data_IF_218300343089
#
_entry.id   IF_218300343089
#
_cell.length_a   1.000
_cell.length_b   1.000
_cell.length_c   1.000
_cell.angle_alpha   90.00
_cell.angle_beta   90.00
_cell.angle_gamma   90.00
#
_symmetry.space_group_name_H-M   'P 1'
#
loop_
_entity.id
_entity.type
_entity.pdbx_description
1 polymer ?
#
# COMPACT_ATOMS: atom_id res chain seq x y z
N UNK A 1 -8.47 2.88 9.29
CA UNK A 1 -8.67 2.70 7.97
C UNK A 1 -7.59 2.79 6.87
N UNK A 2 -7.20 1.35 6.73
CA UNK A 2 -6.13 0.98 5.56
C UNK A 2 -6.50 1.09 4.11
N UNK A 3 -5.78 1.38 3.30
CA UNK A 3 -6.22 1.60 1.76
C UNK A 3 -5.03 1.56 1.10
N UNK A 4 -4.69 1.19 -0.11
CA UNK A 4 -3.88 0.50 -0.86
C UNK A 4 -3.34 2.23 -2.19
N UNK A 5 -2.74 2.47 -1.84
CA UNK A 5 -2.00 3.89 -2.84
C UNK A 5 -1.65 3.33 -4.00
N UNK A 6 -1.81 1.93 -4.90
CA UNK A 6 -2.21 1.71 -6.04
C UNK A 6 -3.25 1.26 -6.65
N UNK A 7 -3.61 0.67 -5.71
CA UNK A 7 -5.68 -0.04 -6.41
C UNK A 7 -6.64 1.01 -5.72
N UNK A 8 -6.60 1.47 -4.48
CA UNK A 8 -7.11 2.29 -3.65
C UNK A 8 -8.18 1.48 -3.24
N UNK A 9 -7.85 0.07 -2.72
CA UNK A 9 -9.03 -1.25 -2.19
C UNK A 9 -8.53 -0.89 -0.47
N UNK A 10 -9.43 -0.63 -0.10
CA UNK A 10 -9.60 -0.67 1.53
C UNK A 10 -9.94 -2.29 2.02
N UNK A 11 -9.59 -1.83 4.08
CA UNK A 11 -10.15 -3.07 4.66
C UNK A 11 -11.57 -3.22 4.58
N UNK A 12 -12.72 -2.81 3.99
CA UNK A 12 -13.50 -2.52 3.91
C UNK A 12 -14.34 -3.21 2.57
N UNK A 13 -13.65 -3.12 1.55
CA UNK A 13 -14.26 -3.71 0.61
C UNK A 13 -13.87 -5.37 0.02
N UNK A 14 -12.38 -5.98 0.87
CA UNK A 14 -11.96 -7.00 1.05
C UNK A 14 -11.11 -6.84 2.73
N UNK A 15 -11.95 -7.68 3.36
CA UNK A 15 -11.44 -7.96 4.99
C UNK A 15 -10.51 -9.16 4.79
N UNK A 16 -9.95 -9.62 3.54
CA UNK A 16 -8.92 -10.76 3.27
C UNK A 16 -7.70 -9.94 2.89
N UNK A 17 -7.58 -8.88 2.75
CA UNK A 17 -6.39 -8.35 2.56
C UNK A 17 -6.13 -7.84 3.44
N UNK A 18 -4.21 -7.55 3.29
CA UNK A 18 -2.96 -7.56 4.35
C UNK A 18 -2.68 -6.29 3.59
N UNK A 19 -2.56 -5.27 5.10
CA UNK A 19 -1.69 -3.77 4.44
C UNK A 19 -0.71 -4.18 5.05
N UNK A 20 0.42 -3.30 4.69
CA UNK A 20 1.68 -2.70 4.87
C UNK A 20 2.28 -1.82 4.55
N UNK A 21 3.08 -0.87 5.26
CA UNK A 21 3.73 0.10 4.64
C UNK A 21 5.50 -0.50 4.10
N UNK A 22 5.79 0.35 3.25
CA UNK A 22 6.44 0.24 2.85
C UNK A 22 7.86 1.52 3.25
N UNK A 23 8.64 0.34 3.56
CA UNK A 23 9.51 1.28 4.30
C UNK A 23 10.71 2.50 3.36
N UNK A 24 10.84 2.02 1.95
CA UNK A 24 11.49 2.22 0.97
C UNK A 24 10.78 3.11 0.32
N UNK A 25 9.92 3.75 0.94
CA UNK A 25 8.94 4.58 0.14
C UNK A 25 9.24 5.85 1.67
N UNK A 26 8.83 7.20 0.59
CA UNK A 26 8.59 8.53 1.33
C UNK A 26 7.33 8.53 1.76
N UNK A 27 7.10 8.93 2.65
CA UNK A 27 5.90 9.20 3.60
C UNK A 27 4.92 7.81 4.30
N UNK A 28 3.51 7.95 4.34
CA UNK A 28 3.32 6.79 4.78
C UNK A 28 2.19 6.47 3.61
N UNK A 29 2.57 5.40 2.92
CA UNK A 29 2.01 4.73 1.85
C UNK A 29 1.70 3.19 2.31
N UNK A 30 0.36 3.45 2.04
CA UNK A 30 0.12 1.76 2.47
C UNK A 30 -0.14 1.15 1.27
N UNK A 31 0.28 0.01 1.00
CA UNK A 31 -0.26 -1.46 -0.12
C UNK A 31 -0.98 -2.63 0.57
N UNK A 32 -1.88 -3.12 -0.76
CA UNK A 32 -2.09 -4.60 -0.07
C UNK A 32 -0.81 -5.52 -0.71
N UNK A 33 -1.35 -6.17 -0.20
CA UNK A 33 -0.76 -7.88 -0.92
C UNK A 33 -0.43 -8.17 -1.87
N UNK A 34 -0.77 -6.97 -2.93
CA UNK A 34 -1.14 -8.04 -4.30
C UNK A 34 0.11 -6.84 -4.94
N UNK A 35 0.15 -5.31 -4.00
CA UNK A 35 1.19 -3.97 -4.70
C UNK A 35 2.28 -4.35 -3.69
N UNK A 36 2.16 -4.91 -2.64
CA UNK A 36 3.31 -4.81 -1.62
C UNK A 36 4.55 -4.54 -2.11
N UNK A 37 4.87 -5.47 -3.37
CA UNK A 37 6.06 -5.93 -4.13
C UNK A 37 6.18 -5.77 -5.43
N UNK A 38 5.09 -4.79 -6.01
CA UNK A 38 5.37 -4.56 -7.36
C UNK A 38 5.19 -3.33 -7.73
N UNK A 39 5.21 -2.41 -6.78
CA UNK A 39 4.56 -1.17 -6.64
C UNK A 39 6.07 -0.28 -7.04
N UNK A 40 5.88 1.06 -7.81
CA UNK A 40 7.40 1.51 -7.56
C UNK A 40 7.62 2.71 -6.53
N UNK A 41 8.88 2.54 -5.99
CA UNK A 41 8.76 3.36 -4.81
C UNK A 41 9.05 4.65 -4.85
N UNK A 42 8.23 5.64 -3.77
CA UNK A 42 8.07 6.87 -3.97
C UNK A 42 9.24 7.30 -3.75
N UNK A 43 10.23 8.78 -4.01
CA UNK A 43 11.38 9.42 -3.35
C UNK A 43 10.98 10.42 -3.53
N UNK A 44 11.26 11.46 -2.68
CA UNK A 44 11.23 12.52 -2.49
C UNK A 44 12.50 13.92 -3.13
N UNK A 45 13.50 12.82 -2.96
CA UNK A 45 14.83 13.38 -2.91
C UNK A 45 14.89 14.44 -4.10
#
# INVERSE_FOLDING_TARGET
KHKCAVCGRTELDDPTLEFRFCSKCEGNYEYCQDHLFTHQHIRMS
#
